data_IF_646968971170
#
_entry.id   IF_646968971170
#
_cell.length_a   1.000
_cell.length_b   1.000
_cell.length_c   1.000
_cell.angle_alpha   90.00
_cell.angle_beta   90.00
_cell.angle_gamma   90.00
#
_symmetry.space_group_name_H-M   'P 1'
#
loop_
_entity.id
_entity.type
_entity.pdbx_description
1 polymer ?
#
# COMPACT_ATOMS: atom_id res chain seq x y z
N UNK A 1 4.88 16.53 -22.32
CA UNK A 1 5.69 15.85 -21.00
C UNK A 1 4.89 14.60 -20.47
N UNK A 2 5.20 13.60 -20.25
CA UNK A 2 4.30 12.70 -19.44
C UNK A 2 3.64 13.25 -18.37
N UNK A 3 2.28 12.25 -18.13
CA UNK A 3 1.54 12.70 -17.14
C UNK A 3 1.31 11.54 -16.42
N UNK A 4 1.80 11.67 -15.41
CA UNK A 4 1.91 10.60 -14.23
C UNK A 4 0.66 11.04 -12.67
N UNK A 5 -0.38 9.80 -12.61
CA UNK A 5 -1.10 9.90 -11.49
C UNK A 5 -0.38 9.41 -10.10
N UNK A 6 -0.20 9.65 -8.95
CA UNK A 6 0.14 9.05 -8.13
C UNK A 6 -1.44 8.76 -7.45
N UNK A 7 -1.56 7.47 -6.48
CA UNK A 7 -2.96 7.41 -6.02
C UNK A 7 -2.99 6.24 -4.49
N UNK A 8 -3.53 6.74 -3.30
CA UNK A 8 -3.26 6.16 -2.17
C UNK A 8 -4.02 6.41 -1.12
N UNK A 9 -3.49 6.29 -0.11
CA UNK A 9 -4.08 6.67 1.41
C UNK A 9 -3.00 8.09 1.50
N UNK A 10 -1.77 8.11 0.94
CA UNK A 10 -0.66 9.18 1.67
C UNK A 10 0.29 8.71 0.58
N UNK A 11 -0.01 10.03 -0.91
CA UNK A 11 0.95 10.40 -2.23
C UNK A 11 2.22 10.91 -1.66
N UNK A 12 2.48 11.50 -0.85
CA UNK A 12 3.54 12.73 -0.47
C UNK A 12 4.64 12.28 -0.56
N UNK A 13 5.14 11.12 -0.21
CA UNK A 13 6.37 10.31 -0.30
C UNK A 13 7.27 10.54 -1.88
N UNK A 14 6.05 10.03 -2.54
CA UNK A 14 5.87 9.90 -4.25
C UNK A 14 5.95 10.76 -4.51
N UNK A 15 4.91 12.07 -4.86
CA UNK A 15 4.61 13.24 -5.31
C UNK A 15 5.69 13.99 -4.99
N UNK A 16 6.50 14.23 -4.10
CA UNK A 16 7.75 15.02 -3.37
C UNK A 16 8.69 14.79 -4.38
N UNK A 17 8.93 13.39 -4.71
CA UNK A 17 9.96 12.91 -5.40
C UNK A 17 9.73 13.11 -7.10
N UNK A 18 8.34 12.81 -7.57
CA UNK A 18 7.90 12.88 -8.87
C UNK A 18 8.28 13.93 -9.27
N UNK A 19 8.19 15.46 -8.50
CA UNK A 19 7.97 16.65 -8.92
C UNK A 19 9.40 17.17 -9.03
N UNK A 20 10.05 16.01 -9.17
CA UNK A 20 11.70 16.26 -9.61
C UNK A 20 12.16 15.77 -10.53
N UNK A 21 11.23 14.86 -11.64
CA UNK A 21 11.54 14.25 -12.43
C UNK A 21 10.47 15.35 -13.34
N UNK A 22 11.05 14.95 -14.99
CA UNK A 22 10.35 15.58 -16.20
C UNK A 22 8.45 14.97 -16.45
N UNK A 23 7.69 15.52 -15.23
CA UNK A 23 6.23 14.59 -15.16
C UNK A 23 5.64 15.70 -14.74
N UNK A 24 4.33 15.89 -15.51
CA UNK A 24 3.31 16.59 -15.25
C UNK A 24 2.41 15.51 -14.08
N UNK A 25 2.37 15.93 -12.95
CA UNK A 25 1.87 15.28 -12.10
C UNK A 25 0.75 15.38 -11.04
N UNK A 26 0.18 14.42 -11.02
CA UNK A 26 -1.29 14.20 -10.30
C UNK A 26 -1.42 13.64 -8.87
N UNK A 27 -2.54 14.03 -8.39
CA UNK A 27 -2.28 12.91 -7.09
C UNK A 27 -3.69 12.75 -6.73
N UNK A 28 -4.00 11.89 -6.17
CA UNK A 28 -5.30 11.35 -5.73
C UNK A 28 -5.15 10.68 -4.29
N UNK A 29 -5.16 11.11 -3.54
CA UNK A 29 -4.86 10.73 -1.75
C UNK A 29 -6.61 10.53 -0.83
N UNK A 30 -6.11 10.04 0.33
CA UNK A 30 -7.10 9.97 1.48
C UNK A 30 -6.99 11.49 1.81
N UNK A 31 -5.90 11.93 2.33
CA UNK A 31 -5.69 12.97 2.74
C UNK A 31 -4.64 13.69 2.20
N UNK A 32 -3.93 15.12 2.31
CA UNK A 32 -2.43 15.63 2.83
C UNK A 32 -2.22 16.05 3.74
N UNK A 33 -0.86 16.07 4.08
CA UNK A 33 0.10 16.50 4.95
C UNK A 33 0.57 17.90 4.88
N UNK A 34 0.53 18.57 5.59
CA UNK A 34 1.42 20.29 5.94
C UNK A 34 2.66 20.28 4.56
N UNK A 35 3.22 19.14 4.83
CA UNK A 35 4.84 19.21 3.73
C UNK A 35 4.34 18.06 2.15
N UNK A 36 3.33 18.56 1.77
CA UNK A 36 3.07 17.84 0.66
C UNK A 36 2.85 19.25 -0.22
N UNK A 37 3.70 18.74 -1.19
CA UNK A 37 4.48 19.80 -2.25
C UNK A 37 3.21 19.37 -3.49
N UNK A 38 2.87 20.65 -3.51
CA UNK A 38 1.67 21.02 -4.80
C UNK A 38 2.17 20.12 -6.11
N UNK A 39 1.23 19.31 -6.41
CA UNK A 39 1.29 18.69 -8.00
C UNK A 39 0.67 19.61 -8.90
N UNK A 40 0.75 19.08 -10.21
CA UNK A 40 -0.34 19.98 -11.37
C UNK A 40 -1.88 19.98 -10.84
N UNK A 41 -1.90 19.06 -10.20
CA UNK A 41 -3.66 18.73 -10.12
C UNK A 41 -3.61 17.77 -8.62
N UNK A 42 -4.77 17.94 -7.88
CA UNK A 42 -4.88 17.17 -6.87
C UNK A 42 -6.13 16.83 -5.75
N UNK A 43 -7.03 15.86 -5.76
CA UNK A 43 -8.00 15.02 -5.34
C UNK A 43 -7.30 14.61 -3.70
N UNK A 44 -8.20 15.28 -2.86
CA UNK A 44 -8.35 14.49 -1.39
C UNK A 44 -9.64 13.96 -0.88
N UNK A 45 -9.94 12.93 -0.53
CA UNK A 45 -11.36 12.58 -0.03
C UNK A 45 -11.66 12.87 1.19
N UNK A 46 -10.63 12.74 2.30
CA UNK A 46 -10.46 14.11 3.28
C UNK A 46 -10.66 15.18 3.22
N UNK A 47 -12.19 16.06 3.57
CA UNK A 47 -11.87 17.66 3.86
C UNK A 47 -11.12 18.05 4.96
N UNK A 48 -10.07 18.50 4.81
CA UNK A 48 -9.12 18.89 5.56
C UNK A 48 -9.50 20.45 6.43
N UNK A 49 -10.02 21.07 5.92
CA UNK A 49 -10.97 22.01 6.88
C UNK A 49 -11.14 22.19 8.25
N UNK A 50 -10.65 21.10 9.31
CA UNK A 50 -10.92 21.02 10.57
C UNK A 50 -9.15 20.75 10.97
N UNK A 51 -9.34 21.03 12.32
CA UNK A 51 -7.74 20.89 12.85
C UNK A 51 -7.82 18.96 13.15
N UNK A 52 -8.06 18.13 12.10
CA UNK A 52 -7.49 17.09 12.38
C UNK A 52 -6.48 16.51 12.90
N UNK A 53 -5.37 16.10 13.45
CA UNK A 53 -4.38 16.11 13.59
C UNK A 53 -3.89 14.80 12.76
N UNK A 54 -2.62 15.05 12.32
CA UNK A 54 -2.50 13.77 11.65
C UNK A 54 -2.47 12.25 12.57
N UNK A 55 -3.04 11.28 11.71
CA UNK A 55 -2.94 10.22 12.38
C UNK A 55 -4.19 9.63 12.83
N UNK A 56 -5.27 10.24 12.44
CA UNK A 56 -6.45 10.37 13.21
C UNK A 56 -7.56 9.72 11.44
N UNK A 57 -7.15 8.41 11.29
CA UNK A 57 -7.82 7.51 10.68
C UNK A 57 -9.55 7.32 11.12
N UNK A 58 -9.95 7.70 10.26
CA UNK A 58 -11.71 7.65 10.04
C UNK A 58 -11.34 6.08 9.63
N UNK A 59 -12.25 5.10 9.96
CA UNK A 59 -12.50 3.71 9.97
C UNK A 59 -13.19 3.53 8.18
N UNK A 60 -13.42 4.58 7.14
CA UNK A 60 -14.00 4.44 6.08
C UNK A 60 -13.08 4.61 4.36
N UNK A 61 -11.47 4.30 5.12
CA UNK A 61 -11.19 4.52 3.44
C UNK A 61 -11.77 3.40 2.31
N UNK A 62 -12.02 3.92 1.53
CA UNK A 62 -12.95 3.21 0.21
C UNK A 62 -11.71 3.34 -0.77
N UNK A 63 -10.96 1.97 -1.43
CA UNK A 63 -10.28 2.52 -2.58
C UNK A 63 -11.15 2.70 -3.57
N UNK A 64 -12.44 2.47 -3.91
CA UNK A 64 -13.39 2.21 -5.29
C UNK A 64 -13.53 3.35 -5.12
N UNK A 65 -13.92 4.33 -3.97
CA UNK A 65 -14.27 5.81 -3.53
C UNK A 65 -13.17 7.00 -4.39
N UNK A 66 -11.99 6.72 -3.84
CA UNK A 66 -11.23 7.17 -4.41
C UNK A 66 -10.60 7.20 -6.08
N UNK A 67 -10.66 5.67 -6.95
CA UNK A 67 -11.07 5.32 -8.07
C UNK A 67 -12.32 6.24 -8.56
N UNK A 68 -13.27 6.42 -8.43
CA UNK A 68 -14.25 7.06 -8.83
C UNK A 68 -14.33 8.67 -8.92
N UNK A 69 -13.83 8.70 -7.50
CA UNK A 69 -13.79 10.64 -7.66
C UNK A 69 -11.98 11.23 -8.79
N UNK A 70 -11.47 9.82 -8.73
CA UNK A 70 -10.42 10.41 -9.93
C UNK A 70 -10.44 10.05 -11.20
N UNK A 71 -11.58 9.97 -11.56
CA UNK A 71 -12.07 9.19 -13.24
C UNK A 71 -11.34 10.13 -14.30
N UNK A 72 -11.24 11.53 -13.90
CA UNK A 72 -10.96 12.37 -14.69
C UNK A 72 -9.35 12.75 -14.71
N UNK A 73 -8.63 12.25 -13.41
CA UNK A 73 -7.27 11.98 -13.90
C UNK A 73 -6.52 10.93 -14.68
N UNK A 74 -7.91 9.55 -14.15
CA UNK A 74 -6.89 7.98 -15.09
C UNK A 74 -7.90 8.31 -15.79
N UNK A 75 -8.61 8.98 -17.18
CA UNK A 75 -8.59 9.50 -18.37
C UNK A 75 -7.17 10.15 -19.13
N UNK A 76 -6.89 10.66 -18.56
CA UNK A 76 -5.26 12.28 -18.46
C UNK A 76 -4.45 11.16 -18.84
N UNK A 77 -4.39 10.39 -17.80
CA UNK A 77 -2.56 10.47 -17.80
C UNK A 77 -2.26 9.02 -18.15
N UNK A 78 -0.16 9.05 -18.50
CA UNK A 78 -0.24 8.14 -19.11
C UNK A 78 0.41 7.30 -17.84
N UNK A 79 0.65 7.46 -17.05
CA UNK A 79 1.04 6.49 -16.14
C UNK A 79 0.52 6.41 -14.37
N UNK A 80 0.16 5.94 -14.02
CA UNK A 80 -0.13 4.87 -12.32
C UNK A 80 0.69 4.61 -11.46
N UNK A 81 1.10 5.36 -10.52
CA UNK A 81 1.64 4.59 -9.48
C UNK A 81 0.61 4.48 -8.24
N UNK A 82 0.57 2.81 -7.64
CA UNK A 82 -0.30 3.00 -6.58
C UNK A 82 0.51 3.00 -4.99
N UNK A 83 -0.01 3.83 -3.99
CA UNK A 83 0.70 3.19 -3.13
C UNK A 83 0.03 2.97 -1.77
N UNK A 84 0.13 3.07 -0.61
CA UNK A 84 -0.71 2.09 0.22
C UNK A 84 -2.24 2.13 0.39
N UNK A 85 -2.71 1.36 0.42
CA UNK A 85 -4.78 1.12 0.62
C UNK A 85 -5.10 0.89 -0.93
N UNK A 86 -4.50 1.46 -2.01
CA UNK A 86 -5.01 0.89 -3.20
C UNK A 86 -4.17 -0.31 -4.27
N UNK A 87 -4.50 -1.19 -4.77
CA UNK A 87 -3.78 -2.03 -5.59
C UNK A 87 -4.50 -2.24 -6.96
N UNK A 88 -3.38 -2.36 -7.59
CA UNK A 88 -3.81 -3.45 -8.30
C UNK A 88 -5.36 -4.18 -9.11
N UNK A 89 -5.68 -5.01 -8.05
CA UNK A 89 -6.85 -6.13 -7.42
C UNK A 89 -7.90 -4.99 -7.94
N UNK A 90 -8.19 -3.69 -6.88
CA UNK A 90 -9.14 -2.77 -6.77
C UNK A 90 -9.64 -2.02 -8.56
N UNK A 91 -8.57 -2.26 -9.18
CA UNK A 91 -9.17 -1.94 -10.67
C UNK A 91 -10.03 -2.89 -11.44
N UNK A 92 -11.30 -3.10 -11.03
CA UNK A 92 -12.53 -3.49 -11.32
C UNK A 92 -12.94 -2.99 -11.79
N UNK A 93 -14.60 -3.83 -12.71
CA UNK A 93 -15.49 -3.64 -13.24
C UNK A 93 -14.64 -2.08 -14.61
N UNK A 94 -15.05 -1.23 -14.59
CA UNK A 94 -14.74 -0.13 -15.66
C UNK A 94 -13.70 0.52 -15.45
N UNK A 95 -12.83 0.63 -14.03
CA UNK A 95 -11.75 0.70 -13.97
C UNK A 95 -10.38 -0.14 -14.85
N UNK A 96 -11.34 -1.22 -14.79
CA UNK A 96 -9.95 -2.34 -15.63
C UNK A 96 -9.19 -1.59 -17.08
N UNK A 97 -9.75 -1.23 -17.58
CA UNK A 97 -9.26 -0.33 -19.05
C UNK A 97 -7.95 -0.02 -18.09
N UNK A 98 -7.71 0.25 -17.09
CA UNK A 98 -6.32 1.81 -17.05
C UNK A 98 -5.41 0.93 -16.37
N UNK A 99 -5.94 -0.51 -16.45
CA UNK A 99 -4.37 -1.52 -15.69
C UNK A 99 -3.16 -1.83 -16.76
N UNK A 100 -3.21 -1.40 -17.52
CA UNK A 100 -2.19 -0.88 -18.62
C UNK A 100 -1.47 0.31 -18.21
N UNK A 101 -2.00 1.24 -17.55
CA UNK A 101 -1.14 2.37 -17.48
C UNK A 101 -0.24 2.27 -15.56
N UNK A 102 -1.12 1.62 -15.13
CA UNK A 102 -0.11 0.79 -13.73
C UNK A 102 1.17 0.59 -13.66
N UNK A 103 2.27 1.14 -13.10
CA UNK A 103 3.66 0.90 -13.06
C UNK A 103 3.97 0.09 -11.77
N UNK A 104 4.33 -0.91 -11.51
CA UNK A 104 4.78 -1.71 -10.50
C UNK A 104 3.80 -3.35 -10.33
N UNK A 105 4.42 -3.80 -9.24
CA UNK A 105 4.31 -5.00 -9.06
C UNK A 105 2.63 -5.14 -9.42
N UNK A 106 1.85 -6.41 -10.16
CA UNK A 106 0.71 -6.60 -10.12
C UNK A 106 0.06 -7.37 -9.72
N UNK A 107 1.01 -8.55 -8.97
CA UNK A 107 1.17 -9.63 -7.66
C UNK A 107 1.06 -9.38 -6.67
N UNK A 108 0.48 -8.03 -5.90
CA UNK A 108 0.66 -7.46 -4.15
C UNK A 108 0.05 -8.44 -3.96
N UNK A 109 -0.93 -9.01 -3.63
CA UNK A 109 -1.64 -10.27 -2.92
C UNK A 109 -0.84 -11.17 -2.25
N UNK A 110 0.10 -11.86 -3.47
CA UNK A 110 1.25 -12.88 -3.04
C UNK A 110 2.20 -12.32 -2.40
N UNK A 111 2.53 -11.15 -2.40
CA UNK A 111 4.09 -10.69 -1.91
C UNK A 111 3.18 -9.64 -0.33
N UNK A 112 2.50 -8.86 -0.45
CA UNK A 112 2.11 -8.88 1.09
C UNK A 112 1.56 -9.95 2.00
N UNK A 113 0.99 -11.21 1.54
CA UNK A 113 1.00 -11.76 2.50
C UNK A 113 2.34 -12.74 2.63
N UNK A 114 2.87 -12.42 3.93
CA UNK A 114 4.18 -12.56 4.84
C UNK A 114 4.56 -14.21 4.40
N UNK A 115 3.38 -15.27 4.79
CA UNK A 115 3.78 -16.67 4.69
C UNK A 115 4.23 -17.15 3.54
N UNK A 116 3.02 -16.64 2.26
CA UNK A 116 2.87 -16.93 0.88
C UNK A 116 4.44 -16.16 0.06
N UNK A 117 4.82 -15.09 0.43
CA UNK A 117 5.94 -14.64 -0.10
C UNK A 117 7.22 -15.69 0.90
N UNK A 118 7.29 -15.63 1.62
CA UNK A 118 8.39 -16.86 2.41
C UNK A 118 8.46 -17.71 1.86
N UNK A 119 7.09 -18.67 1.24
CA UNK A 119 7.33 -20.17 0.63
C UNK A 119 7.83 -20.05 -0.84
N UNK A 120 7.10 -18.66 -1.69
CA UNK A 120 7.86 -18.37 -2.84
C UNK A 120 9.68 -18.28 -2.73
N UNK A 121 9.78 -17.82 -1.60
CA UNK A 121 11.65 -17.39 -2.02
C UNK A 121 12.52 -18.26 -0.96
N UNK A 122 11.87 -18.97 0.08
CA UNK A 122 12.67 -19.66 1.34
C UNK A 122 13.76 -21.00 0.66
N UNK A 123 13.32 -21.29 -0.98
CA UNK A 123 14.20 -22.67 -1.44
C UNK A 123 15.10 -21.93 -2.81
N UNK A 124 15.08 -20.25 -2.58
CA UNK A 124 15.95 -19.63 -3.53
C UNK A 124 16.92 -18.64 -2.99
N UNK A 125 16.52 -18.16 -1.73
CA UNK A 125 17.34 -17.53 -1.01
C UNK A 125 17.72 -17.49 0.44
N UNK A 126 18.38 -17.46 1.11
CA UNK A 126 18.98 -17.18 2.85
C UNK A 126 17.09 -16.39 3.43
N UNK A 127 16.63 -17.09 3.87
CA UNK A 127 15.74 -16.49 4.76
C UNK A 127 15.60 -16.92 6.71
N UNK A 128 15.10 -15.96 7.04
CA UNK A 128 14.77 -16.67 8.45
C UNK A 128 14.04 -17.25 8.31
N UNK A 129 14.01 -18.61 9.61
CA UNK A 129 13.34 -20.07 10.07
C UNK A 129 12.06 -19.19 10.55
N UNK A 130 10.73 -20.22 9.19
CA UNK A 130 9.15 -19.27 9.23
C UNK A 130 8.24 -20.46 9.85
N UNK A 131 7.68 -20.25 10.22
CA UNK A 131 6.65 -21.38 10.97
C UNK A 131 5.45 -19.99 10.53
N UNK A 132 4.64 -21.05 10.06
CA UNK A 132 2.53 -20.68 9.87
C UNK A 132 1.81 -21.50 11.12
N UNK A 133 1.68 -20.59 11.62
CA UNK A 133 0.43 -21.10 13.25
C UNK A 133 -0.97 -20.76 12.74
N UNK A 134 -1.41 -21.25 13.93
CA UNK A 134 -3.00 -21.37 13.72
C UNK A 134 -3.82 -21.17 14.83
N UNK A 135 -3.03 -21.41 15.83
CA UNK A 135 -3.51 -20.91 17.19
C UNK A 135 -2.14 -21.23 18.40
N UNK A 136 -2.63 -21.16 19.97
CA UNK A 136 -1.60 -21.05 20.86
C UNK A 136 -0.91 -22.56 20.97
N UNK A 137 -1.17 -23.51 20.45
CA UNK A 137 -0.49 -24.78 20.30
C UNK A 137 0.41 -24.81 19.67
N UNK A 138 0.17 -24.64 18.38
CA UNK A 138 1.27 -24.23 17.45
C UNK A 138 2.55 -23.27 17.84
N UNK A 139 2.34 -22.46 18.68
CA UNK A 139 3.21 -21.42 19.34
C UNK A 139 4.25 -22.71 20.51
N UNK A 140 3.18 -22.71 21.42
CA UNK A 140 3.59 -23.78 22.39
C UNK A 140 4.79 -24.86 22.03
N UNK A 141 4.80 -25.81 20.70
CA UNK A 141 5.08 -27.08 20.05
C UNK A 141 6.65 -26.00 19.88
N UNK A 142 6.28 -25.43 18.66
CA UNK A 142 7.54 -24.48 18.32
C UNK A 142 8.81 -23.91 19.46
N UNK A 143 8.35 -23.31 20.51
CA UNK A 143 8.71 -22.66 21.27
C UNK A 143 9.98 -24.11 22.38
N UNK A 144 8.68 -25.26 22.97
CA UNK A 144 9.26 -26.15 23.54
C UNK A 144 10.63 -26.97 22.59
N UNK A 145 10.50 -26.96 20.97
CA UNK A 145 11.49 -27.80 20.14
C UNK A 145 12.74 -26.45 20.03
N UNK A 146 12.87 -25.56 20.65
CA UNK A 146 13.70 -24.28 19.74
C UNK A 146 13.77 -23.64 21.36
N UNK A 147 14.01 -23.70 22.40
CA UNK A 147 14.31 -23.04 23.51
C UNK A 147 15.58 -22.18 23.69
N UNK A 148 16.41 -22.24 22.28
CA UNK A 148 17.77 -21.53 23.02
C UNK A 148 17.25 -19.96 21.50
N UNK A 149 15.85 -19.78 20.93
CA UNK A 149 15.25 -19.31 19.77
C UNK A 149 14.53 -18.16 20.19
N UNK A 150 14.91 -17.15 19.85
CA UNK A 150 13.60 -15.60 20.07
C UNK A 150 12.87 -16.05 18.32
N UNK A 151 11.49 -15.42 18.97
CA UNK A 151 10.76 -15.43 17.47
C UNK A 151 10.01 -14.31 17.74
N UNK A 152 9.66 -14.08 16.55
CA UNK A 152 8.91 -12.79 16.59
C UNK A 152 7.40 -12.91 15.78
N UNK A 153 6.10 -13.05 16.20
CA UNK A 153 5.26 -13.32 15.68
C UNK A 153 4.36 -11.99 15.10
N UNK A 154 4.04 -12.31 13.77
CA UNK A 154 3.71 -11.22 12.61
C UNK A 154 2.56 -11.62 12.53
N UNK A 155 1.28 -10.94 12.00
CA UNK A 155 -0.12 -11.16 10.63
C UNK A 155 0.52 -11.59 9.47
N UNK A 156 -0.20 -12.39 8.84
CA UNK A 156 0.17 -13.01 7.51
C UNK A 156 -0.25 -12.06 6.60
N UNK A 157 -0.96 -11.02 6.60
CA UNK A 157 -1.17 -9.58 6.14
C UNK A 157 -1.51 -8.60 6.97
N UNK A 158 -0.72 -7.45 6.35
CA UNK A 158 -1.05 -6.12 7.44
C UNK A 158 0.60 -5.28 7.18
N UNK A 159 0.48 -4.05 7.67
CA UNK A 159 1.45 -3.41 7.57
C UNK A 159 1.81 -2.11 8.63
N UNK A 160 3.06 -1.66 8.57
CA UNK A 160 3.01 -0.62 9.86
C UNK A 160 3.69 -1.24 11.04
N UNK A 161 3.76 -2.38 11.26
CA UNK A 161 4.14 -3.59 12.48
C UNK A 161 2.96 -3.56 13.42
N UNK A 162 1.66 -3.55 12.85
CA UNK A 162 0.64 -3.82 13.85
C UNK A 162 0.41 -5.01 14.05
N UNK A 163 -0.10 -5.41 15.05
CA UNK A 163 -0.09 -7.25 15.56
C UNK A 163 1.54 -7.58 15.75
N UNK A 164 1.99 -6.93 15.38
CA UNK A 164 3.73 -7.69 15.61
C UNK A 164 4.14 -7.77 17.19
N UNK A 165 4.27 -8.76 17.42
CA UNK A 165 5.04 -9.33 19.34
C UNK A 165 6.20 -10.03 19.18
N UNK A 166 6.55 -9.47 19.77
CA UNK A 166 7.93 -10.60 20.50
C UNK A 166 7.81 -11.58 21.37
#
# INVERSE_FOLDING_TARGET
MKKLLIMGVNTRPLVNSALKLNFEVYSSSYYATYDFNKPFDEIHLLNQETDASCGFFEEKYDPLELLDKSREFLEKVDYIILCAGISFSDFIGEFKKYRGKILGNKNVGEVEDKYKFYKYICNKFLTPETFKIKDIHDVEEILKNNVDKSYILKPCKGSGGYGVRL
#
